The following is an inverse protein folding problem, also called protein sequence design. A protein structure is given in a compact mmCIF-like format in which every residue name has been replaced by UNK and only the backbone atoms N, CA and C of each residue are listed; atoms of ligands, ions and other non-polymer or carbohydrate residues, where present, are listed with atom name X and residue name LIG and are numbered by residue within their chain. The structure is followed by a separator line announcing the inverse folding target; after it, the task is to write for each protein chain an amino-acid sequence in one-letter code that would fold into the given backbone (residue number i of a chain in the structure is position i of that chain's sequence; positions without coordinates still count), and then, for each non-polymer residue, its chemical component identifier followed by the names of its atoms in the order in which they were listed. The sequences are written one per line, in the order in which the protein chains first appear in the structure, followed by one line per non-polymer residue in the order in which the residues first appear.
data_IF_792764374143
#
_entry.id   IF_792764374143
#
_cell.length_a   1.000
_cell.length_b   1.000
_cell.length_c   1.000
_cell.angle_alpha   90.00
_cell.angle_beta   90.00
_cell.angle_gamma   90.00
#
_symmetry.space_group_name_H-M   'P 1'
#
loop_
_entity.id
_entity.type
_entity.pdbx_description
1 polymer ?
#
# COMPACT_ATOMS: atom_id res chain seq x y z
N UNK A 1 33.12 -21.26 28.71
CA UNK A 1 32.98 -20.18 28.08
C UNK A 1 33.41 -18.63 29.04
N UNK A 2 33.84 -19.00 30.62
CA UNK A 2 34.74 -17.89 31.23
C UNK A 2 35.82 -17.90 31.02
N UNK A 3 37.02 -19.04 30.01
CA UNK A 3 38.05 -18.91 29.61
C UNK A 3 38.47 -18.73 27.81
N UNK A 4 37.28 -18.03 27.77
CA UNK A 4 37.43 -18.14 26.05
C UNK A 4 37.67 -16.14 25.66
N UNK A 5 37.71 -15.42 26.56
CA UNK A 5 37.94 -13.88 26.49
C UNK A 5 38.76 -13.55 27.52
N UNK A 6 40.01 -13.77 27.75
CA UNK A 6 40.75 -12.91 28.89
C UNK A 6 40.73 -11.60 28.42
N UNK A 7 40.74 -11.06 27.56
CA UNK A 7 41.49 -10.09 27.33
C UNK A 7 39.67 -8.88 26.80
N UNK A 8 40.04 -7.90 27.49
CA UNK A 8 39.27 -6.55 27.14
C UNK A 8 39.32 -6.24 25.76
N UNK A 9 39.94 -5.99 25.49
CA UNK A 9 40.28 -5.88 24.05
C UNK A 9 39.63 -6.86 22.79
N UNK A 10 39.46 -7.83 23.31
CA UNK A 10 39.00 -9.36 22.37
C UNK A 10 37.54 -9.07 22.73
N UNK A 11 37.38 -9.01 23.73
CA UNK A 11 35.29 -8.65 23.85
C UNK A 11 34.53 -7.58 23.19
N UNK A 12 35.72 -6.52 23.73
CA UNK A 12 34.97 -5.15 22.86
C UNK A 12 34.84 -4.98 21.16
N UNK A 13 36.33 -5.88 20.83
CA UNK A 13 35.72 -6.03 19.32
C UNK A 13 34.75 -7.12 18.59
N UNK A 14 34.49 -8.02 19.61
CA UNK A 14 33.47 -8.99 19.29
C UNK A 14 32.22 -8.63 19.65
N UNK A 15 31.88 -7.48 20.46
CA UNK A 15 30.40 -6.67 21.11
C UNK A 15 30.21 -5.71 19.79
N UNK A 16 31.29 -5.32 18.92
CA UNK A 16 31.20 -4.56 17.75
C UNK A 16 30.31 -5.06 16.66
N UNK A 17 31.41 -6.25 16.65
CA UNK A 17 30.66 -7.35 15.43
C UNK A 17 29.23 -7.85 15.95
N UNK A 18 29.09 -8.16 16.97
CA UNK A 18 27.48 -8.41 16.85
C UNK A 18 26.93 -7.27 17.14
N UNK A 19 27.39 -5.98 17.50
CA UNK A 19 26.03 -5.29 17.56
C UNK A 19 26.25 -4.68 15.92
N UNK A 20 26.67 -4.68 15.34
CA UNK A 20 26.58 -4.42 13.56
C UNK A 20 25.79 -5.70 13.01
N UNK A 21 25.86 -6.69 13.15
CA UNK A 21 25.25 -7.87 12.90
C UNK A 21 23.37 -7.50 13.58
N UNK A 22 23.64 -7.62 14.83
CA UNK A 22 22.54 -6.59 15.40
C UNK A 22 21.48 -5.37 14.75
N UNK A 23 22.60 -4.35 14.39
CA UNK A 23 21.71 -3.17 13.37
C UNK A 23 21.44 -4.01 12.13
N UNK A 24 21.78 -5.09 11.34
CA UNK A 24 21.70 -5.33 10.38
C UNK A 24 20.09 -6.38 10.53
N UNK A 25 19.92 -7.02 10.85
CA UNK A 25 18.88 -7.88 11.85
C UNK A 25 17.52 -6.87 12.10
N UNK A 26 18.02 -6.03 12.84
CA UNK A 26 16.94 -4.81 13.19
C UNK A 26 16.55 -4.08 11.91
N UNK A 27 17.12 -4.23 11.42
CA UNK A 27 16.85 -2.86 9.72
C UNK A 27 16.13 -4.04 8.99
N UNK A 28 16.34 -5.72 8.94
CA UNK A 28 15.71 -6.48 8.08
C UNK A 28 14.29 -6.10 8.43
N UNK A 29 14.41 -6.84 9.62
CA UNK A 29 12.95 -6.64 10.51
C UNK A 29 11.97 -5.63 10.37
N UNK A 30 13.04 -4.26 10.52
CA UNK A 30 11.92 -3.08 10.17
C UNK A 30 11.60 -3.36 8.80
N UNK A 31 12.51 -3.65 7.78
CA UNK A 31 12.17 -3.78 6.16
C UNK A 31 10.86 -5.42 5.98
N UNK A 32 10.97 -5.83 6.67
CA UNK A 32 10.04 -6.86 6.65
C UNK A 32 8.45 -6.20 7.02
N UNK A 33 8.30 -5.73 8.46
CA UNK A 33 7.43 -4.99 8.76
C UNK A 33 6.67 -4.21 8.15
N UNK A 34 7.36 -3.25 7.78
CA UNK A 34 7.37 -1.79 7.00
C UNK A 34 7.10 -2.26 5.57
N UNK A 35 7.20 -3.17 4.77
CA UNK A 35 6.54 -3.48 3.69
C UNK A 35 5.36 -4.36 3.14
N UNK A 36 5.21 -5.30 5.12
CA UNK A 36 3.90 -5.70 5.20
C UNK A 36 3.02 -4.69 5.46
N UNK A 37 2.96 -4.01 6.53
CA UNK A 37 2.16 -2.89 7.39
C UNK A 37 1.61 -2.15 6.53
N UNK A 38 2.91 -1.62 5.53
CA UNK A 38 2.61 -0.23 4.50
C UNK A 38 2.29 -0.36 3.10
N UNK A 39 2.81 -1.89 2.82
CA UNK A 39 2.48 -1.96 1.39
C UNK A 39 1.48 -3.19 1.25
N UNK A 40 1.73 -4.15 1.56
CA UNK A 40 0.82 -5.32 1.29
C UNK A 40 -0.53 -5.55 2.10
N UNK A 41 -0.95 -4.47 3.36
CA UNK A 41 -2.23 -4.38 3.70
C UNK A 41 -3.48 -3.96 3.02
N UNK A 42 -4.63 -4.52 2.73
CA UNK A 42 -5.75 -4.43 2.23
C UNK A 42 -6.15 -2.59 2.44
N UNK A 43 -5.66 -2.01 3.77
CA UNK A 43 -6.14 -0.24 3.92
C UNK A 43 -5.29 0.28 3.08
N UNK A 44 -4.16 -0.07 3.11
CA UNK A 44 -3.43 0.88 2.46
C UNK A 44 -4.21 0.87 0.84
N UNK A 45 -4.66 -0.31 0.62
CA UNK A 45 -4.82 0.27 -0.74
C UNK A 45 -6.77 1.06 -0.36
N UNK A 46 -7.34 0.69 0.20
CA UNK A 46 -8.71 0.69 0.28
C UNK A 46 -8.96 2.17 0.93
N UNK A 47 -8.15 2.83 1.84
CA UNK A 47 -7.81 4.23 2.03
C UNK A 47 -8.05 5.22 1.43
N UNK A 48 -7.28 4.73 -0.01
CA UNK A 48 -6.98 5.68 -0.95
C UNK A 48 -8.35 5.76 -2.02
N UNK A 49 -9.09 4.46 -2.33
CA UNK A 49 -9.90 4.51 -2.79
C UNK A 49 -11.46 5.92 -2.36
N UNK A 50 -10.92 7.36 -2.33
CA UNK A 50 -11.69 8.15 -1.75
C UNK A 50 -12.93 8.70 -2.22
N UNK A 51 -13.45 9.74 -2.07
CA UNK A 51 -14.36 10.49 -2.93
C UNK A 51 -13.57 11.02 -4.27
N UNK A 52 -12.59 11.38 -4.19
CA UNK A 52 -11.66 12.21 -5.28
C UNK A 52 -11.69 11.18 -6.36
N UNK A 53 -11.03 10.10 -6.18
CA UNK A 53 -10.92 8.50 -6.81
C UNK A 53 -12.24 8.43 -7.40
N UNK A 54 -13.30 8.47 -7.14
CA UNK A 54 -14.13 8.44 -7.73
C UNK A 54 -15.18 9.13 -8.12
N UNK A 55 -14.79 10.39 -7.81
CA UNK A 55 -15.45 11.42 -8.96
C UNK A 55 -14.68 11.59 -10.24
N UNK A 56 -13.13 11.41 -10.09
CA UNK A 56 -12.04 11.18 -11.47
C UNK A 56 -12.36 10.30 -11.85
N UNK A 57 -12.55 8.85 -11.58
CA UNK A 57 -13.25 7.78 -12.37
C UNK A 57 -14.34 8.13 -13.09
N UNK A 58 -15.23 8.68 -12.24
CA UNK A 58 -16.58 8.88 -13.25
C UNK A 58 -16.96 10.00 -14.20
N UNK A 59 -15.73 11.36 -14.11
CA UNK A 59 -15.50 11.62 -15.15
C UNK A 59 -14.62 11.42 -16.28
N UNK A 60 -13.75 9.72 -15.80
CA UNK A 60 -13.29 9.43 -17.60
C UNK A 60 -14.22 8.52 -17.71
N UNK A 61 -14.97 7.64 -17.19
CA UNK A 61 -16.35 6.91 -17.31
C UNK A 61 -17.30 7.65 -18.82
N UNK A 62 -17.45 9.45 -17.99
CA UNK A 62 -18.35 9.99 -18.75
C UNK A 62 -17.50 10.41 -20.25
N UNK A 63 -16.54 10.54 -19.99
CA UNK A 63 -15.57 11.16 -21.12
C UNK A 63 -15.80 10.27 -22.67
N UNK A 64 -14.95 8.72 -21.96
CA UNK A 64 -15.03 7.49 -22.72
C UNK A 64 -16.45 7.34 -23.00
N UNK A 65 -17.52 7.50 -22.35
CA UNK A 65 -19.01 7.34 -23.07
C UNK A 65 -19.43 8.38 -24.31
N UNK A 66 -19.03 9.63 -24.07
CA UNK A 66 -19.17 10.86 -24.34
C UNK A 66 -18.58 11.01 -26.36
N UNK A 67 -17.32 10.03 -26.47
CA UNK A 67 -16.28 9.67 -27.51
C UNK A 67 -16.96 8.84 -27.90
N UNK A 68 -17.89 7.52 -26.89
CA UNK A 68 -18.30 6.31 -28.12
C UNK A 68 -19.51 7.15 -28.41
N UNK A 69 -20.63 7.65 -27.89
CA UNK A 69 -21.57 7.79 -28.49
C UNK A 69 -21.91 8.83 -29.59
N UNK A 70 -20.58 9.97 -30.07
CA UNK A 70 -20.31 10.56 -31.25
C UNK A 70 -20.93 9.42 -32.94
N UNK A 71 -19.79 8.60 -33.00
CA UNK A 71 -20.06 8.05 -33.50
C UNK A 71 -21.31 6.98 -33.70
N UNK A 72 -21.50 6.67 -32.96
CA UNK A 72 -23.14 5.68 -32.84
C UNK A 72 -23.84 6.37 -32.60
N UNK A 73 -24.26 7.63 -33.03
CA UNK A 73 -25.90 8.83 -33.29
C UNK A 73 -25.98 9.05 -32.23
N UNK A 74 -25.54 8.81 -31.03
CA UNK A 74 -26.16 8.51 -29.39
C UNK A 74 -25.91 10.30 -29.24
N UNK A 75 -27.42 10.79 -28.92
CA UNK A 75 -27.52 12.37 -28.28
C UNK A 75 -26.35 12.48 -27.20
N UNK A 76 -26.03 13.89 -27.06
CA UNK A 76 -25.37 14.00 -25.32
C UNK A 76 -26.36 13.89 -24.70
N UNK A 77 -27.17 14.41 -24.96
CA UNK A 77 -28.55 14.87 -23.35
C UNK A 77 -29.07 13.78 -22.75
N UNK A 78 -28.43 12.63 -23.91
CA UNK A 78 -29.34 11.02 -23.67
C UNK A 78 -28.06 10.34 -22.64
N UNK A 79 -26.80 11.06 -22.67
CA UNK A 79 -26.00 10.06 -21.14
C UNK A 79 -25.96 10.98 -19.81
N UNK A 80 -27.07 11.50 -19.10
CA UNK A 80 -26.88 11.54 -17.62
C UNK A 80 -27.25 10.49 -17.32
N UNK A 81 -26.91 10.74 -15.70
CA UNK A 81 -26.90 9.72 -14.81
C UNK A 81 -26.66 8.29 -15.11
N UNK A 82 -25.57 8.17 -16.34
CA UNK A 82 -25.33 6.46 -16.43
C UNK A 82 -24.67 6.11 -15.37
N UNK A 83 -23.63 6.88 -14.96
CA UNK A 83 -22.98 5.92 -13.94
C UNK A 83 -23.13 7.29 -12.74
N UNK A 84 -24.07 6.93 -11.91
CA UNK A 84 -24.07 7.12 -10.37
C UNK A 84 -23.07 6.92 -9.35
N UNK A 85 -22.57 8.30 -9.11
CA UNK A 85 -21.48 8.25 -8.10
C UNK A 85 -21.42 7.33 -7.13
N UNK A 86 -22.59 6.79 -6.36
CA UNK A 86 -22.57 6.11 -5.25
C UNK A 86 -22.37 4.77 -6.05
N UNK A 87 -22.69 4.56 -7.29
CA UNK A 87 -23.01 3.06 -8.01
C UNK A 87 -21.10 2.70 -8.38
N UNK A 88 -21.07 3.71 -8.77
CA UNK A 88 -19.44 3.56 -9.59
C UNK A 88 -18.37 3.27 -7.82
N UNK A 89 -18.58 4.03 -6.99
CA UNK A 89 -17.76 4.49 -5.29
C UNK A 89 -18.18 2.72 -4.99
N UNK A 90 -19.45 2.06 -5.20
CA UNK A 90 -19.72 0.62 -4.37
C UNK A 90 -19.37 -0.30 -5.11
N UNK A 91 -19.45 -0.15 -6.73
CA UNK A 91 -18.73 -0.97 -7.33
C UNK A 91 -17.67 -1.49 -7.36
N UNK A 92 -16.80 -0.46 -7.35
CA UNK A 92 -15.37 -0.28 -7.30
C UNK A 92 -14.79 -1.14 -6.02
N UNK A 93 -15.25 -0.73 -5.17
CA UNK A 93 -15.01 -1.16 -3.53
C UNK A 93 -15.14 -2.57 -3.22
N UNK A 94 -16.29 -3.00 -3.99
CA UNK A 94 -16.51 -3.90 -3.89
C UNK A 94 -15.68 -4.99 -4.66
N UNK A 95 -15.64 -4.46 -6.10
CA UNK A 95 -14.38 -5.55 -6.68
C UNK A 95 -12.72 -5.42 -6.00
N UNK A 96 -12.32 -3.82 -5.56
CA UNK A 96 -11.19 -3.84 -4.70
C UNK A 96 -11.03 -4.92 -3.73
N UNK A 97 -12.15 -5.02 -2.35
CA UNK A 97 -12.27 -6.18 -1.65
C UNK A 97 -12.82 -7.37 -2.09
N UNK A 98 -13.21 -7.41 -3.49
CA UNK A 98 -12.84 -8.84 -3.26
C UNK A 98 -11.58 -9.59 -3.88
N UNK A 99 -11.29 -8.82 -4.71
CA UNK A 99 -10.11 -9.32 -5.41
C UNK A 99 -8.59 -9.62 -4.35
N UNK A 100 -8.57 -8.16 -3.02
CA UNK A 100 -7.93 -8.10 -1.86
C UNK A 100 -8.38 -9.65 -1.05
N UNK A 101 -9.32 -9.85 -0.67
CA UNK A 101 -9.56 -11.40 -0.44
C UNK A 101 -9.23 -12.64 -1.36
N UNK A 102 -8.63 -12.72 -2.36
CA UNK A 102 -8.40 -13.83 -3.27
C UNK A 102 -9.78 -14.35 -4.38
N UNK A 103 -10.25 -12.96 -4.04
CA UNK A 103 -12.26 -13.47 -5.02
C UNK A 103 -12.49 -13.11 -6.38
N UNK A 104 -12.93 -13.57 -7.20
CA UNK A 104 -13.38 -12.83 -8.50
C UNK A 104 -14.57 -11.85 -8.22
N UNK A 105 -14.80 -10.58 -8.75
CA UNK A 105 -15.88 -9.66 -9.21
C UNK A 105 -16.16 -9.58 -10.22
N UNK A 106 -17.39 -9.09 -10.43
CA UNK A 106 -17.64 -8.29 -11.46
C UNK A 106 -19.45 -7.34 -11.30
N UNK A 107 -18.89 -6.65 -11.70
CA UNK A 107 -20.32 -5.63 -11.25
C UNK A 107 -21.63 -5.75 -12.00
N UNK A 108 -22.67 -6.09 -11.63
CA UNK A 108 -24.02 -5.74 -12.44
C UNK A 108 -24.12 -4.33 -13.16
N UNK A 109 -23.77 -4.79 -14.48
CA UNK A 109 -23.69 -3.10 -15.36
C UNK A 109 -25.19 -3.01 -15.93
N UNK A 110 -26.25 -4.44 -15.84
CA UNK A 110 -27.78 -4.15 -16.15
C UNK A 110 -28.26 -2.57 -16.16
N UNK A 111 -27.97 -1.98 -14.96
CA UNK A 111 -28.45 -0.44 -14.69
C UNK A 111 -28.10 0.47 -15.63
N UNK A 112 -26.12 0.21 -15.82
CA UNK A 112 -26.50 1.17 -16.59
C UNK A 112 -26.72 1.16 -18.41
N UNK A 113 -26.67 -0.37 -18.70
CA UNK A 113 -27.14 -0.59 -20.38
C UNK A 113 -28.57 -0.15 -20.11
N UNK A 114 -29.86 -0.61 -19.43
CA UNK A 114 -31.14 -0.22 -19.12
C UNK A 114 -31.21 1.27 -18.81
N UNK A 115 -30.57 1.64 -18.54
CA UNK A 115 -30.92 3.15 -18.03
C UNK A 115 -30.13 4.63 -19.14
N UNK A 116 -29.26 3.53 -19.83
CA UNK A 116 -29.24 4.43 -21.12
C UNK A 116 -29.91 4.23 -22.57
N UNK A 117 -30.60 2.65 -23.12
CA UNK A 117 -31.28 2.83 -23.38
C UNK A 117 -32.77 3.65 -23.51
N UNK A 118 -33.58 3.45 -22.14
CA UNK A 118 -34.33 4.36 -21.33
C UNK A 118 -34.26 5.76 -22.00
N UNK A 119 -33.08 7.03 -21.77
CA UNK A 119 -33.02 7.83 -21.56
C UNK A 119 -32.71 8.32 -23.36
N UNK A 120 -32.09 7.18 -24.60
CA UNK A 120 -32.34 7.60 -25.99
C UNK A 120 -33.46 7.21 -26.56
N UNK A 121 -34.28 6.08 -25.63
CA UNK A 121 -35.75 5.54 -26.12
C UNK A 121 -36.72 7.02 -25.98
N UNK A 122 -36.41 7.81 -24.90
CA UNK A 122 -37.17 8.75 -24.14
C UNK A 122 -37.38 9.93 -24.58
N UNK A 123 -35.63 10.49 -25.35
CA UNK A 123 -35.44 11.76 -26.37
C UNK A 123 -35.94 11.06 -27.08
N UNK A 124 -36.01 10.19 -28.02
CA UNK A 124 -36.70 10.37 -29.50
C UNK A 124 -37.92 10.12 -29.44
N UNK A 125 -38.64 9.44 -29.01
CA UNK A 125 -40.06 9.79 -28.33
C UNK A 125 -40.57 11.11 -28.26
N UNK A 126 -39.83 11.84 -27.36
CA UNK A 126 -39.95 13.31 -26.96
C UNK A 126 -39.61 14.07 -28.70
N UNK A 127 -38.68 14.35 -29.40
CA UNK A 127 -38.57 14.67 -30.51
C UNK A 127 -39.56 13.65 -31.63
N UNK A 128 -40.99 12.80 -31.50
CA UNK A 128 -41.13 12.48 -32.62
C UNK A 128 -40.74 11.37 -33.50
N UNK A 129 -39.55 10.71 -33.07
CA UNK A 129 -38.68 10.13 -33.74
C UNK A 129 -38.81 9.13 -33.96
N UNK A 130 -39.23 7.89 -35.09
CA UNK A 130 -39.68 6.34 -34.77
C UNK A 130 -38.29 5.90 -35.30
N UNK A 131 -37.93 4.94 -33.88
CA UNK A 131 -36.50 4.27 -34.66
C UNK A 131 -36.90 2.41 -35.20
N UNK A 132 -36.41 2.40 -36.48
CA UNK A 132 -36.78 0.78 -36.82
C UNK A 132 -35.68 -0.02 -36.09
N UNK A 133 -36.23 -1.25 -36.62
CA UNK A 133 -35.88 -2.49 -35.76
C UNK A 133 -34.47 -2.82 -35.62
N UNK A 134 -33.41 -2.11 -36.37
CA UNK A 134 -31.93 -2.22 -37.13
C UNK A 134 -31.43 -1.26 -35.98
N UNK A 135 -32.33 -0.17 -35.86
CA UNK A 135 -31.53 0.96 -35.02
C UNK A 135 -32.05 0.66 -33.30
N UNK A 136 -33.20 0.30 -33.36
CA UNK A 136 -33.31 -0.40 -31.58
C UNK A 136 -32.39 -1.83 -31.44
N UNK A 137 -31.31 -2.41 -32.43
CA UNK A 137 -30.82 -3.37 -32.26
C UNK A 137 -29.21 -2.95 -32.42
N UNK A 138 -28.98 -2.02 -32.91
CA UNK A 138 -28.08 -1.07 -32.51
C UNK A 138 -27.46 -0.30 -31.13
N UNK A 139 -28.77 0.33 -30.85
CA UNK A 139 -28.87 0.55 -29.58
C UNK A 139 -28.83 -0.14 -27.98
N UNK A 140 -29.38 -1.53 -28.71
CA UNK A 140 -29.36 -2.40 -27.54
C UNK A 140 -27.68 -2.93 -27.20
N UNK A 141 -27.55 -3.09 -28.34
CA UNK A 141 -25.77 -3.17 -28.48
C UNK A 141 -24.80 -2.45 -28.02
N UNK A 142 -24.93 -1.03 -28.25
CA UNK A 142 -24.01 -0.08 -27.70
C UNK A 142 -24.78 0.11 -25.97
N UNK A 143 -25.62 -0.21 -25.46
CA UNK A 143 -26.00 0.12 -24.30
C UNK A 143 -25.44 -0.97 -23.59
N UNK A 144 -25.02 -2.55 -24.40
CA UNK A 144 -24.86 -3.72 -23.40
C UNK A 144 -23.07 -2.97 -23.84
N UNK A 145 -22.00 -3.17 -25.16
CA UNK A 145 -21.09 -3.16 -24.63
C UNK A 145 -20.69 -1.75 -23.86
N UNK A 146 -21.51 -0.36 -23.31
CA UNK A 146 -21.30 0.31 -22.40
C UNK A 146 -21.06 -0.27 -20.74
N UNK A 147 -22.36 -0.76 -20.78
CA UNK A 147 -22.17 -1.68 -19.50
C UNK A 147 -20.88 -2.16 -19.19
N UNK A 148 -20.43 -3.13 -20.57
CA UNK A 148 -19.17 -3.98 -20.65
C UNK A 148 -17.84 -2.88 -20.25
N UNK A 149 -17.94 -1.77 -21.04
CA UNK A 149 -17.02 -0.69 -20.29
C UNK A 149 -16.63 -0.39 -19.19
N UNK A 150 -17.88 0.01 -18.65
CA UNK A 150 -18.43 0.26 -17.13
C UNK A 150 -17.81 -0.91 -16.14
N UNK A 151 -17.90 -1.74 -16.75
CA UNK A 151 -17.24 -3.25 -15.85
C UNK A 151 -15.45 -3.52 -15.98
N UNK A 152 -15.15 -2.99 -17.08
CA UNK A 152 -13.50 -3.45 -17.30
C UNK A 152 -12.80 -2.03 -16.57
N UNK A 153 -13.75 -0.84 -16.63
CA UNK A 153 -12.77 0.78 -16.55
C UNK A 153 -13.19 1.03 -14.89
N UNK A 154 -14.50 0.28 -14.06
CA UNK A 154 -14.33 0.51 -12.85
C UNK A 154 -12.70 -0.58 -11.92
N UNK A 155 -12.34 -1.85 -12.49
CA UNK A 155 -11.19 -2.79 -11.97
C UNK A 155 -9.80 -1.72 -11.87
N UNK A 156 -9.37 -1.88 -11.07
CA UNK A 156 -7.83 -1.44 -10.56
C UNK A 156 -7.11 -2.32 -10.60
N UNK A 157 -6.71 -1.76 -11.79
CA UNK A 157 -5.25 -2.83 -12.56
C UNK A 157 -4.18 -3.55 -11.84
N UNK A 158 -3.68 -2.47 -11.10
CA UNK A 158 -2.81 -3.10 -10.17
C UNK A 158 -2.79 -4.09 -8.55
N UNK A 159 -4.57 -4.38 -8.61
CA UNK A 159 -4.89 -4.91 -7.39
C UNK A 159 -4.01 -6.56 -7.20
N UNK A 160 -4.54 -6.93 -8.66
CA UNK A 160 -3.80 -8.55 -9.04
C UNK A 160 -2.80 -8.63 -8.53
N UNK A 161 -1.80 -7.72 -8.78
CA UNK A 161 -0.29 -7.90 -9.03
C UNK A 161 -0.03 -7.90 -7.25
N UNK A 162 -0.29 -6.98 -6.83
CA UNK A 162 -0.78 -6.82 -5.25
C UNK A 162 -0.69 -8.02 -4.46
N UNK A 163 -1.55 -8.61 -4.81
CA UNK A 163 -2.20 -9.63 -4.28
C UNK A 163 -1.60 -11.05 -4.92
N UNK A 164 -0.77 -11.09 -5.99
CA UNK A 164 0.44 -11.86 -6.23
C UNK A 164 1.33 -11.92 -5.69
N UNK A 165 1.89 -10.82 -5.56
CA UNK A 165 2.99 -10.17 -4.73
C UNK A 165 2.87 -10.60 -2.98
N UNK A 166 1.64 -10.12 -2.84
CA UNK A 166 1.74 -10.81 -1.46
C UNK A 166 1.38 -12.27 -0.99
N UNK A 167 0.61 -12.91 -1.90
CA UNK A 167 0.96 -14.50 -1.75
C UNK A 167 2.35 -15.30 -1.68
N UNK A 168 3.24 -14.40 -2.34
CA UNK A 168 4.66 -14.45 -2.56
C UNK A 168 5.28 -14.69 -1.66
N UNK A 169 5.12 -13.09 -0.78
CA UNK A 169 6.04 -12.58 0.29
C UNK A 169 5.30 -12.46 1.83
N UNK A 170 4.11 -13.01 2.02
CA UNK A 170 3.46 -13.48 3.52
C UNK A 170 3.65 -14.40 3.95
N UNK A 171 4.30 -15.33 3.50
CA UNK A 171 4.64 -16.63 4.06
C UNK A 171 6.11 -16.22 4.54
N UNK A 172 7.51 -15.47 3.34
CA UNK A 172 8.44 -14.65 3.89
C UNK A 172 8.39 -14.58 4.93
N UNK A 173 7.60 -13.39 5.37
CA UNK A 173 7.42 -12.57 6.67
C UNK A 173 6.67 -13.15 7.26
N UNK A 174 6.04 -13.93 7.80
CA UNK A 174 5.56 -14.73 8.96
C UNK A 174 6.43 -15.84 9.17
N UNK A 175 7.38 -16.06 8.26
CA UNK A 175 8.43 -16.89 9.37
C UNK A 175 9.90 -15.86 9.38
N UNK A 176 10.17 -14.65 8.74
CA UNK A 176 11.40 -13.96 8.10
C UNK A 176 11.41 -12.72 9.71
N UNK A 177 9.74 -12.61 10.25
CA UNK A 177 9.86 -12.10 11.49
C UNK A 177 9.82 -12.39 12.40
N UNK A 178 9.43 -13.60 12.84
CA UNK A 178 9.74 -13.98 13.83
C UNK A 178 11.13 -14.50 14.35
N UNK A 179 11.70 -15.38 12.95
CA UNK A 179 12.70 -15.63 13.40
C UNK A 179 14.17 -14.43 13.27
N UNK A 180 14.12 -13.25 12.95
CA UNK A 180 14.73 -12.10 13.09
C UNK A 180 14.63 -11.70 14.57
N UNK A 181 13.17 -11.90 15.15
CA UNK A 181 13.35 -11.46 16.32
C UNK A 181 13.69 -12.30 17.30
N UNK A 182 14.34 -13.71 17.04
CA UNK A 182 14.64 -14.52 17.50
C UNK A 182 16.23 -14.75 17.86
N UNK A 183 16.81 -14.22 16.15
CA UNK A 183 18.03 -13.83 16.48
C UNK A 183 18.45 -12.43 17.12
N UNK A 184 17.67 -11.55 16.94
CA UNK A 184 18.08 -10.43 17.75
C UNK A 184 17.86 -10.47 19.81
N UNK A 185 17.42 -11.59 19.78
CA UNK A 185 16.86 -11.78 21.20
C UNK A 185 18.30 -12.51 21.66
N UNK A 186 18.42 -13.46 20.95
CA UNK A 186 19.90 -14.09 20.97
C UNK A 186 21.40 -13.67 20.99
N UNK A 187 21.52 -12.74 20.30
CA UNK A 187 22.82 -11.52 20.45
C UNK A 187 22.51 -10.72 21.34
N UNK A 188 21.42 -10.41 21.80
CA UNK A 188 21.44 -9.50 22.89
C UNK A 188 21.46 -10.30 24.45
N UNK A 189 21.27 -11.51 24.35
CA UNK A 189 21.36 -11.82 25.78
C UNK A 189 22.91 -12.64 25.63
N UNK A 190 23.39 -13.04 24.65
CA UNK A 190 24.70 -13.06 23.86
C UNK A 190 25.94 -11.69 24.65
N UNK A 191 25.62 -10.79 24.01
CA UNK A 191 26.45 -9.34 24.83
C UNK A 191 26.16 -9.56 26.06
N UNK A 192 24.74 -9.48 26.84
CA UNK A 192 24.73 -9.60 28.12
C UNK A 192 25.55 -10.36 29.20
N UNK A 193 25.54 -11.38 28.65
CA UNK A 193 26.59 -12.50 29.21
C UNK A 193 28.20 -11.96 29.35
N UNK A 194 28.54 -11.23 27.91
CA UNK A 194 30.06 -11.08 27.88
C UNK A 194 30.60 -10.01 28.86
N UNK A 195 29.77 -9.60 29.37
CA UNK A 195 29.99 -8.45 30.67
C UNK A 195 29.53 -8.83 31.85
N UNK A 196 30.34 -8.86 32.59
CA UNK A 196 30.21 -8.60 34.41
C UNK A 196 29.35 -7.30 34.25
N UNK A 197 30.04 -6.16 33.97
CA UNK A 197 28.91 -4.99 33.98
C UNK A 197 28.13 -5.00 33.39
N UNK A 198 26.63 -5.46 33.51
CA UNK A 198 25.59 -5.12 32.47
C UNK A 198 25.15 -3.61 31.51
N UNK A 199 25.50 -2.64 32.29
CA UNK A 199 25.34 -1.25 31.63
C UNK A 199 26.41 -1.18 30.62
N UNK A 200 27.51 -2.38 30.31
CA UNK A 200 28.49 -2.05 29.11
C UNK A 200 27.94 -2.36 28.03
N UNK A 201 27.03 -3.39 28.05
CA UNK A 201 26.53 -4.70 27.20
C UNK A 201 25.34 -3.31 26.93
N UNK A 202 24.39 -3.03 27.46
CA UNK A 202 23.61 -2.37 26.62
C UNK A 202 23.66 -1.12 26.27
N UNK A 203 25.14 -0.78 26.20
CA UNK A 203 25.26 0.41 25.47
C UNK A 203 25.15 0.38 24.15
N UNK A 204 26.17 -1.29 23.64
CA UNK A 204 26.11 -2.06 22.05
C UNK A 204 24.88 -1.77 21.47
N UNK A 205 24.06 -2.72 22.79
CA UNK A 205 22.02 -2.51 22.25
C UNK A 205 21.87 -1.32 21.82
N UNK A 206 22.07 -0.20 22.64
CA UNK A 206 21.76 1.43 22.28
C UNK A 206 21.81 1.83 21.05
N UNK A 207 23.75 1.09 20.50
CA UNK A 207 24.00 1.76 19.55
C UNK A 207 22.90 1.05 18.14
N UNK A 208 23.06 -0.30 18.07
CA UNK A 208 22.41 -1.31 17.09
C UNK A 208 21.21 -0.69 16.66
N UNK A 209 20.01 -0.22 18.07
CA UNK A 209 18.86 0.37 18.02
C UNK A 209 18.80 1.67 17.21
N UNK A 210 19.82 2.45 17.30
CA UNK A 210 19.50 4.19 16.87
C UNK A 210 20.53 3.89 15.64
N UNK A 211 21.59 2.89 15.11
CA UNK A 211 21.62 2.89 14.18
C UNK A 211 20.64 2.73 12.97
N UNK A 212 19.43 1.33 13.38
CA UNK A 212 18.91 1.09 12.58
C UNK A 212 17.72 2.06 12.73
N UNK A 213 17.16 2.65 14.16
CA UNK A 213 16.06 3.50 13.41
C UNK A 213 16.46 4.37 12.71
N UNK A 214 17.56 5.11 12.69
CA UNK A 214 18.43 6.22 11.72
C UNK A 214 18.16 5.95 10.28
N UNK A 215 18.68 4.31 10.48
CA UNK A 215 18.46 4.12 9.07
C UNK A 215 17.20 3.97 8.04
N UNK A 216 16.43 3.94 8.77
CA UNK A 216 14.96 3.64 8.47
C UNK A 216 14.27 5.29 8.59
N UNK A 217 14.98 6.28 8.75
CA UNK A 217 14.63 7.27 9.07
C UNK A 217 15.22 8.17 7.54
N UNK A 218 16.68 7.37 7.42
CA UNK A 218 17.10 8.36 6.66
C UNK A 218 16.76 8.36 5.10
N UNK A 219 16.88 6.86 5.27
CA UNK A 219 16.82 6.63 3.36
C UNK A 219 15.21 6.77 2.99
N UNK A 220 14.20 5.58 3.78
CA UNK A 220 12.70 6.47 3.82
C UNK A 220 12.45 8.19 3.43
N UNK A 221 13.12 8.79 3.91
CA UNK A 221 12.97 10.16 4.41
C UNK A 221 13.29 10.86 3.03
N UNK A 222 15.02 10.31 2.67
CA UNK A 222 15.05 10.79 0.83
C UNK A 222 14.67 10.44 0.14
N UNK A 223 13.73 9.46 -0.35
CA UNK A 223 12.98 9.45 -1.07
C UNK A 223 11.56 10.17 -0.55
N UNK A 224 10.99 10.43 0.15
CA UNK A 224 9.64 11.26 0.21
C UNK A 224 10.16 12.68 0.37
N UNK A 225 11.76 12.93 0.30
CA UNK A 225 12.02 14.42 0.18
C UNK A 225 12.64 14.57 -1.26
N UNK A 226 13.14 13.56 -1.92
CA UNK A 226 13.23 13.73 -4.04
C UNK A 226 11.70 13.31 -4.44
N UNK A 227 10.88 12.87 -3.96
CA UNK A 227 10.04 12.57 -4.59
C UNK A 227 9.64 11.80 -5.62
N UNK A 228 10.52 10.66 -5.91
CA UNK A 228 10.79 9.87 -6.62
C UNK A 228 9.16 9.41 -7.40
N UNK A 229 8.49 9.15 -6.65
CA UNK A 229 7.76 8.63 -6.95
C UNK A 229 6.53 9.79 -7.70
N UNK A 230 6.48 10.67 -7.56
CA UNK A 230 5.98 12.35 -8.13
C UNK A 230 6.44 11.88 -9.37
N UNK A 231 6.97 11.50 -10.05
CA UNK A 231 8.17 11.11 -11.59
C UNK A 231 7.21 10.68 -12.15
N UNK A 232 6.80 9.76 -11.75
CA UNK A 232 5.64 8.30 -12.50
C UNK A 232 4.62 8.77 -13.49
N UNK A 233 4.81 9.35 -14.70
CA UNK A 233 3.82 9.83 -15.45
C UNK A 233 3.00 8.65 -15.75
N UNK A 234 1.82 8.78 -15.07
CA UNK A 234 0.57 7.68 -15.48
C UNK A 234 -0.65 8.51 -15.27
N UNK A 235 -0.82 8.10 -17.12
CA UNK A 235 -2.62 8.59 -16.95
C UNK A 235 -3.50 7.10 -16.89
N UNK A 236 -4.78 7.33 -16.29
CA UNK A 236 -5.33 8.75 -15.82
C UNK A 236 -4.57 9.64 -14.77
N UNK A 237 -5.24 10.60 -14.90
CA UNK A 237 -4.55 11.40 -13.96
C UNK A 237 -5.08 10.42 -11.81
N UNK A 238 -6.30 10.51 -12.20
CA UNK A 238 -7.12 9.72 -11.16
C UNK A 238 -6.35 8.35 -10.24
N UNK A 239 -5.65 7.61 -11.22
CA UNK A 239 -4.31 6.70 -11.16
C UNK A 239 -3.47 7.37 -10.38
N UNK A 240 -2.49 8.57 -11.07
CA UNK A 240 -1.59 8.66 -10.62
C UNK A 240 -1.67 9.25 -9.47
N UNK A 241 -2.80 10.18 -8.97
CA UNK A 241 -3.42 10.52 -7.09
C UNK A 241 -3.34 9.33 -6.58
N UNK A 242 -3.64 8.16 -7.17
CA UNK A 242 -3.87 6.60 -6.33
C UNK A 242 -2.76 6.30 -5.85
N UNK A 243 -1.82 5.82 -7.08
CA UNK A 243 -0.87 5.02 -7.09
C UNK A 243 0.56 5.92 -5.88
N UNK A 244 0.50 7.45 -6.15
CA UNK A 244 1.53 8.20 -5.61
C UNK A 244 1.26 8.79 -4.30
N UNK A 245 -0.22 8.44 -3.80
CA UNK A 245 -0.49 8.31 -2.51
C UNK A 245 -0.22 7.26 -1.35
N UNK A 246 -0.50 5.94 -2.48
CA UNK A 246 -0.28 4.57 -1.21
C UNK A 246 1.53 4.58 -1.75
N UNK A 247 1.72 4.98 -2.52
CA UNK A 247 3.74 5.04 -2.19
C UNK A 247 4.14 5.53 -1.33
N UNK A 248 3.75 6.67 -1.24
CA UNK A 248 3.94 7.88 -0.34
C UNK A 248 3.33 7.11 0.83
N UNK A 249 2.02 6.82 1.16
CA UNK A 249 1.99 5.85 2.86
C UNK A 249 2.50 4.78 3.04
N UNK A 250 2.78 3.94 2.01
CA UNK A 250 3.97 3.23 2.48
C UNK A 250 5.03 2.79 3.17
N UNK A 251 5.86 4.26 2.14
CA UNK A 251 7.03 4.83 2.69
C UNK A 251 7.25 5.36 4.13
N UNK A 252 5.98 6.00 4.83
CA UNK A 252 5.91 6.68 5.55
C UNK A 252 5.76 5.97 6.68
N UNK A 253 5.38 4.78 6.85
CA UNK A 253 5.07 3.33 7.70
C UNK A 253 6.83 3.54 7.99
N UNK A 254 7.66 3.00 7.57
CA UNK A 254 9.34 3.09 7.73
C UNK A 254 9.53 3.97 8.68
N UNK A 255 9.49 5.17 8.10
CA UNK A 255 9.87 6.76 8.92
C UNK A 255 8.89 6.29 10.24
N UNK A 256 7.98 6.48 10.46
CA UNK A 256 7.17 5.78 11.89
C UNK A 256 7.68 4.67 12.78
N UNK A 257 8.16 3.65 12.04
CA UNK A 257 8.99 2.18 12.96
C UNK A 257 10.12 2.84 13.11
N UNK A 258 10.97 3.69 12.27
CA UNK A 258 12.41 4.50 12.64
C UNK A 258 12.14 5.20 13.71
N UNK A 259 11.37 5.91 14.22
CA UNK A 259 11.12 6.80 15.40
C UNK A 259 10.55 5.72 16.45
N UNK A 260 9.72 4.94 16.14
CA UNK A 260 9.55 4.01 17.33
C UNK A 260 11.20 3.16 18.17
N UNK A 261 12.09 2.85 16.68
CA UNK A 261 13.52 2.75 17.35
C UNK A 261 14.18 3.39 18.08
N UNK A 262 13.92 4.64 17.69
CA UNK A 262 14.30 6.09 18.73
C UNK A 262 14.45 6.00 20.18
N UNK A 263 12.68 5.91 20.21
CA UNK A 263 12.05 5.42 21.39
C UNK A 263 12.73 4.38 22.25
N UNK A 264 12.94 3.28 21.58
CA UNK A 264 13.50 1.90 22.26
C UNK A 264 15.06 2.42 22.24
N UNK A 265 15.72 3.14 21.34
CA UNK A 265 17.25 3.78 21.65
C UNK A 265 16.93 4.62 23.09
N UNK A 266 16.21 5.60 22.95
CA UNK A 266 16.32 6.52 23.90
C UNK A 266 16.16 5.90 25.72
N UNK A 267 15.42 4.59 25.45
CA UNK A 267 15.10 3.98 26.52
C UNK A 267 15.86 3.15 27.56
N UNK A 268 16.86 2.92 26.31
CA UNK A 268 18.09 2.18 26.26
C UNK A 268 19.30 2.66 27.26
N UNK A 269 19.37 4.18 26.66
CA UNK A 269 20.34 4.95 27.20
C UNK A 269 19.71 4.81 28.72
N UNK A 270 18.25 5.27 28.98
CA UNK A 270 18.26 5.58 29.70
C UNK A 270 18.34 4.49 31.25
N UNK A 271 17.78 3.15 31.07
CA UNK A 271 18.14 2.01 31.55
C UNK A 271 20.12 1.84 32.04
N UNK A 272 20.81 2.30 30.45
CA UNK A 272 22.60 2.29 31.10
C UNK A 272 22.82 3.07 32.06
N UNK A 273 22.05 4.52 31.91
CA UNK A 273 22.78 5.89 32.77
C UNK A 273 21.94 5.35 34.72
N UNK A 274 21.02 4.59 34.66
CA UNK A 274 20.42 3.80 35.62
C UNK A 274 21.25 3.34 36.55
N UNK A 275 21.70 1.88 35.89
CA UNK A 275 22.51 0.55 35.94
C UNK A 275 24.25 1.28 36.62
N UNK A 276 24.36 2.88 35.95
CA UNK A 276 25.37 3.09 36.15
C UNK A 276 25.27 3.78 37.67
N UNK A 277 24.53 4.39 37.63
CA UNK A 277 24.00 4.99 39.51
C UNK A 277 24.32 3.72 40.67
N UNK A 278 23.89 2.68 39.82
CA UNK A 278 23.67 1.34 40.67
C UNK A 278 25.05 0.76 41.26
N UNK A 279 26.23 0.64 40.64
CA UNK A 279 27.16 0.19 40.55
C UNK A 279 28.10 0.99 41.07
N UNK A 280 28.01 2.37 41.56
CA UNK A 280 29.03 3.34 42.73
C UNK A 280 28.47 2.85 43.89
#
# INVERSE_FOLDING_TARGET
MRSLIKNSSTRYIISLIMSFILTLVLTLMTCLIGIYAGFLHDNAVLKRLDSTYFKSLQTVLYDNLESASIPAGIPLETLTDIYPLTMVALDTKAYAEAILAGREYEADSTAVSETLKSNVLSYMQSQSISLTQEQLANLDEFAKQTGADYTDEIKVPFLTYLVQARNIYAPVMMIGIPVSILISILISLFLIRLYHFKHKAVRFLTYSTLSAGLLCIIVPGLVLLTGFYKRINLEPEYFYHFVSGYLSSGIKVFVILGFLWLLVSAFLIGVTASMKKSVK
#
